data_IF_259689986337
#
_entry.id   IF_259689986337
#
_cell.length_a   1.000
_cell.length_b   1.000
_cell.length_c   1.000
_cell.angle_alpha   90.00
_cell.angle_beta   90.00
_cell.angle_gamma   90.00
#
_symmetry.space_group_name_H-M   'P 1'
#
loop_
_entity.id
_entity.type
_entity.pdbx_description
1 polymer ?
#
# COMPACT_ATOMS: atom_id res chain seq x y z
N UNK A 1 -19.89 -11.78 32.32
CA UNK A 1 -20.25 -10.81 32.04
C UNK A 1 -19.56 -10.64 30.67
N UNK A 2 -20.48 -10.65 29.31
CA UNK A 2 -19.61 -10.38 28.15
C UNK A 2 -19.14 -8.76 27.73
N UNK A 3 -18.17 -8.70 28.04
CA UNK A 3 -18.15 -6.59 27.51
C UNK A 3 -18.24 -6.66 25.78
N UNK A 4 -19.29 -6.57 25.38
CA UNK A 4 -19.64 -5.97 24.45
C UNK A 4 -18.71 -4.86 23.86
N UNK A 5 -17.61 -4.91 22.80
CA UNK A 5 -16.88 -4.15 22.55
C UNK A 5 -17.23 -3.22 21.37
N UNK A 6 -18.08 -2.04 22.20
CA UNK A 6 -19.09 -1.02 21.41
C UNK A 6 -17.74 -0.14 20.61
N UNK A 7 -17.76 -0.07 19.66
CA UNK A 7 -17.28 0.63 18.61
C UNK A 7 -17.29 2.03 19.04
N UNK A 8 -16.55 2.51 19.84
CA UNK A 8 -16.09 3.81 20.01
C UNK A 8 -15.92 4.76 18.64
N UNK A 9 -17.28 5.22 18.13
CA UNK A 9 -16.93 6.31 16.99
C UNK A 9 -15.78 7.48 17.60
N UNK A 10 -14.80 7.40 16.57
CA UNK A 10 -13.66 8.55 16.61
C UNK A 10 -14.89 9.57 16.61
N UNK A 11 -14.24 10.57 17.51
CA UNK A 11 -14.72 11.98 17.04
C UNK A 11 -13.83 12.70 15.99
N UNK A 12 -14.56 13.44 15.42
CA UNK A 12 -14.47 14.06 14.27
C UNK A 12 -12.89 14.23 13.92
N UNK A 13 -12.27 13.15 13.27
CA UNK A 13 -10.86 13.55 12.56
C UNK A 13 -11.40 14.92 11.86
N UNK A 14 -9.51 15.52 11.61
CA UNK A 14 -10.26 16.78 11.33
C UNK A 14 -10.17 16.00 9.90
N UNK A 15 -11.04 16.77 8.95
CA UNK A 15 -11.47 16.17 7.45
C UNK A 15 -10.19 15.98 6.69
N UNK A 16 -10.45 14.94 6.63
CA UNK A 16 -9.13 13.77 5.09
C UNK A 16 -8.66 15.42 4.14
N UNK A 17 -6.95 14.93 4.87
CA UNK A 17 -6.31 15.89 3.41
C UNK A 17 -6.52 15.79 2.11
N UNK A 18 -7.77 16.57 1.57
CA UNK A 18 -7.74 16.37 0.72
C UNK A 18 -7.44 15.37 -0.76
N UNK A 19 -7.97 14.94 -1.57
CA UNK A 19 -6.99 14.00 -2.36
C UNK A 19 -6.38 14.76 -3.54
N UNK A 20 -7.37 15.48 -3.51
CA UNK A 20 -7.03 16.51 -4.44
C UNK A 20 -5.76 17.80 -3.56
N UNK A 21 -5.60 18.13 -2.54
CA UNK A 21 -4.47 18.53 -1.88
C UNK A 21 -2.88 17.41 -2.20
N UNK A 22 -3.19 16.45 -2.08
CA UNK A 22 -2.13 15.35 -2.16
C UNK A 22 -1.79 15.07 -3.27
N UNK A 23 -2.79 15.06 -3.92
CA UNK A 23 -2.46 14.71 -5.58
C UNK A 23 -1.40 16.57 -6.03
N UNK A 24 -1.94 17.49 -5.78
CA UNK A 24 -1.12 18.79 -6.13
C UNK A 24 -0.02 18.72 -5.26
N UNK A 25 0.32 18.06 -4.57
CA UNK A 25 1.75 18.03 -3.35
C UNK A 25 2.36 17.06 -4.08
N UNK A 26 2.06 15.80 -4.43
CA UNK A 26 3.00 15.16 -4.88
C UNK A 26 3.00 15.06 -6.86
N UNK A 27 2.63 15.86 -7.44
CA UNK A 27 2.15 16.81 -9.08
C UNK A 27 3.41 17.22 -8.80
N UNK A 28 3.57 18.12 -7.84
CA UNK A 28 4.47 19.34 -7.46
C UNK A 28 6.20 18.45 -7.34
N UNK A 29 6.26 17.44 -6.50
CA UNK A 29 7.29 16.73 -6.11
C UNK A 29 7.82 16.43 -7.21
N UNK A 30 7.09 15.26 -8.27
CA UNK A 30 7.37 15.12 -9.26
C UNK A 30 7.97 15.90 -10.48
N UNK A 31 7.06 17.24 -10.52
CA UNK A 31 8.10 18.36 -11.33
C UNK A 31 9.55 18.48 -10.82
N UNK A 32 9.45 18.58 -9.56
CA UNK A 32 10.50 19.20 -9.59
C UNK A 32 11.74 18.46 -9.32
N UNK A 33 11.65 16.94 -9.31
CA UNK A 33 12.73 15.97 -8.72
C UNK A 33 12.98 14.83 -10.04
N UNK A 34 11.83 14.36 -10.12
CA UNK A 34 11.65 13.35 -11.31
C UNK A 34 12.23 12.15 -10.58
N UNK A 35 13.02 11.13 -11.68
CA UNK A 35 13.28 10.22 -11.05
C UNK A 35 14.54 10.01 -9.85
N UNK A 36 15.03 11.28 -9.44
CA UNK A 36 15.75 11.32 -8.48
C UNK A 36 15.93 10.98 -7.16
N UNK A 37 13.74 11.00 -6.67
CA UNK A 37 13.45 10.74 -5.35
C UNK A 37 13.56 9.58 -4.48
N UNK A 38 13.86 7.75 -5.44
CA UNK A 38 14.29 6.97 -4.95
C UNK A 38 15.29 5.92 -5.77
N UNK A 39 15.83 6.07 -7.03
CA UNK A 39 16.09 6.07 -7.73
C UNK A 39 15.24 4.85 -8.86
N UNK A 40 15.97 3.91 -9.34
CA UNK A 40 15.20 2.23 -9.57
C UNK A 40 15.51 1.03 -9.04
N UNK A 41 16.29 0.87 -7.96
CA UNK A 41 16.19 -0.20 -6.69
C UNK A 41 14.64 -0.38 -6.46
N UNK A 42 14.45 -1.78 -6.58
CA UNK A 42 13.28 -2.01 -5.70
C UNK A 42 12.96 -1.49 -4.45
N UNK A 43 11.63 -1.61 -3.74
CA UNK A 43 11.81 -1.34 -2.38
C UNK A 43 11.74 -2.95 -1.36
N UNK A 44 12.39 -2.62 -0.53
CA UNK A 44 11.65 -4.16 0.59
C UNK A 44 10.32 -4.35 0.52
N UNK A 45 9.32 -4.30 0.51
CA UNK A 45 8.08 -4.29 0.05
C UNK A 45 7.92 -4.92 -1.03
N UNK A 46 8.30 -4.23 -2.16
CA UNK A 46 8.26 -4.85 -3.39
C UNK A 46 8.93 -6.26 -3.52
N UNK A 47 9.89 -6.72 -3.04
CA UNK A 47 10.88 -7.99 -2.72
C UNK A 47 10.33 -8.84 -2.05
N UNK A 48 9.32 -8.51 -0.94
CA UNK A 48 8.78 -9.28 0.06
C UNK A 48 7.55 -9.88 -0.53
N UNK A 49 6.57 -9.08 -1.48
CA UNK A 49 5.58 -9.56 -2.38
C UNK A 49 6.19 -10.48 -3.58
N UNK A 50 6.61 -10.38 -4.47
CA UNK A 50 7.70 -10.54 -5.50
C UNK A 50 8.08 -12.17 -5.10
N UNK A 51 8.84 -12.38 -3.53
CA UNK A 51 8.95 -13.42 -3.07
C UNK A 51 7.93 -14.51 -3.02
N UNK A 52 7.19 -13.86 -2.44
CA UNK A 52 5.79 -14.56 -1.68
C UNK A 52 5.11 -15.42 -3.30
N UNK A 53 4.80 -14.43 -4.08
CA UNK A 53 4.50 -14.82 -5.32
C UNK A 53 4.79 -15.89 -6.31
N UNK A 54 6.67 -15.72 -5.94
CA UNK A 54 7.29 -16.92 -6.64
C UNK A 54 6.90 -18.12 -6.19
N UNK A 55 7.39 -17.87 -4.44
CA UNK A 55 7.39 -19.38 -4.08
C UNK A 55 5.36 -19.82 -3.53
N UNK A 56 4.76 -19.16 -4.16
CA UNK A 56 3.21 -19.96 -3.83
C UNK A 56 3.00 -20.59 -5.28
N UNK A 57 3.71 -19.87 -6.62
CA UNK A 57 3.56 -20.03 -7.79
C UNK A 57 5.21 -20.82 -8.47
N UNK A 58 5.47 -21.98 -8.20
CA UNK A 58 6.92 -22.08 -8.60
C UNK A 58 6.99 -22.43 -9.69
N UNK A 59 5.75 -22.93 -10.19
CA UNK A 59 5.80 -23.18 -12.37
C UNK A 59 5.60 -22.21 -13.30
N UNK A 60 4.89 -20.88 -12.42
CA UNK A 60 4.90 -19.93 -12.96
C UNK A 60 3.72 -20.20 -14.16
N UNK A 61 2.77 -21.20 -14.15
CA UNK A 61 1.80 -21.58 -15.55
C UNK A 61 0.71 -20.68 -14.88
N UNK A 62 0.51 -19.52 -14.48
CA UNK A 62 -0.65 -18.52 -14.57
C UNK A 62 0.06 -17.09 -14.19
N UNK A 63 -0.38 -16.13 -15.37
CA UNK A 63 -0.03 -14.43 -15.17
C UNK A 63 -0.36 -13.92 -14.02
N UNK A 64 0.18 -13.35 -13.57
CA UNK A 64 -0.04 -12.65 -11.92
C UNK A 64 0.11 -11.40 -12.94
N UNK A 65 -1.65 -10.15 -12.27
CA UNK A 65 -1.71 -8.95 -12.83
C UNK A 65 -2.03 -8.68 -11.14
N UNK A 66 -0.66 -7.22 -10.94
CA UNK A 66 -0.39 -6.72 -9.70
C UNK A 66 -1.21 -5.23 -9.86
N UNK A 67 -1.97 -4.96 -9.56
CA UNK A 67 -2.25 -3.51 -8.64
C UNK A 67 -1.33 -3.25 -7.97
N UNK A 68 -0.17 -1.53 -8.28
CA UNK A 68 0.88 -0.60 -7.55
C UNK A 68 -0.26 0.49 -7.59
N UNK A 69 -0.68 0.42 -6.11
CA UNK A 69 -1.43 1.63 -5.83
C UNK A 69 -0.58 2.47 -4.92
N UNK A 70 -0.58 4.02 -5.72
CA UNK A 70 0.56 5.02 -5.55
C UNK A 70 1.89 4.62 -6.02
N UNK A 71 1.70 4.77 -7.97
CA UNK A 71 3.15 3.65 -8.05
C UNK A 71 3.71 5.31 -8.35
N UNK A 72 3.83 6.14 -8.15
CA UNK A 72 4.93 6.70 -8.43
C UNK A 72 5.30 7.38 -9.89
N UNK A 73 6.93 7.13 -10.34
CA UNK A 73 6.93 7.05 -11.78
C UNK A 73 7.47 5.63 -11.64
N UNK A 74 6.98 4.55 -11.58
CA UNK A 74 7.16 2.96 -11.62
C UNK A 74 8.30 2.56 -11.19
N UNK A 75 9.06 2.79 -10.66
CA UNK A 75 9.87 2.08 -9.94
C UNK A 75 9.74 0.44 -9.41
N UNK A 76 8.73 0.26 -8.28
CA UNK A 76 8.43 -0.99 -7.93
C UNK A 76 7.16 -1.97 -9.29
N UNK A 77 6.84 -1.04 -9.87
CA UNK A 77 5.80 -1.77 -10.89
C UNK A 77 6.99 -1.98 -12.29
N UNK A 78 8.59 -1.42 -12.46
CA UNK A 78 9.41 -1.92 -13.30
C UNK A 78 10.10 -3.33 -13.16
N UNK A 79 10.33 -3.09 -11.75
CA UNK A 79 10.70 -4.50 -10.94
C UNK A 79 9.64 -6.08 -11.02
N UNK A 80 8.76 -5.47 -11.06
CA UNK A 80 7.64 -6.87 -11.19
C UNK A 80 7.21 -7.28 -12.22
N UNK A 81 7.82 -6.15 -13.62
CA UNK A 81 7.53 -6.21 -15.08
C UNK A 81 8.37 -7.08 -15.56
N UNK A 82 9.92 -6.84 -14.81
CA UNK A 82 11.16 -7.98 -15.05
C UNK A 82 10.82 -8.50 -14.35
N UNK A 83 10.34 -9.33 -13.45
CA UNK A 83 10.28 -10.92 -12.89
C UNK A 83 8.70 -11.22 -14.04
N UNK A 84 8.22 -10.69 -14.86
CA UNK A 84 7.29 -11.07 -15.65
C UNK A 84 5.61 -11.30 -15.46
N UNK A 85 5.38 -10.39 -14.14
CA UNK A 85 4.03 -9.79 -14.01
C UNK A 85 3.41 -8.91 -15.14
N UNK A 86 2.47 -9.44 -14.71
CA UNK A 86 1.51 -7.52 -15.51
C UNK A 86 1.16 -7.05 -14.76
N UNK A 87 1.31 -5.26 -14.41
CA UNK A 87 1.37 -4.63 -13.74
C UNK A 87 0.19 -3.22 -13.97
N UNK A 88 -0.60 -3.08 -13.43
CA UNK A 88 -1.69 -1.60 -13.17
C UNK A 88 -1.14 -0.66 -12.58
N UNK A 89 -0.38 0.09 -13.01
CA UNK A 89 0.02 1.35 -12.15
C UNK A 89 -1.03 2.05 -11.69
N UNK A 90 -1.13 2.62 -10.43
CA UNK A 90 -2.22 4.14 -10.23
C UNK A 90 -1.81 5.01 -9.34
N UNK A 91 -1.75 6.24 -9.68
CA UNK A 91 -1.21 7.31 -8.71
C UNK A 91 -2.31 8.63 -9.57
N UNK A 92 -2.45 9.70 -8.04
CA UNK A 92 -3.15 10.44 -7.95
C UNK A 92 -2.52 11.77 -8.97
N UNK A 93 -1.07 11.70 -8.96
CA UNK A 93 -0.48 12.66 -9.87
C UNK A 93 0.04 12.23 -11.52
N UNK A 94 -0.82 13.02 -12.38
CA UNK A 94 -0.49 12.69 -13.63
C UNK A 94 0.78 12.72 -14.30
N UNK A 95 1.80 13.62 -13.46
CA UNK A 95 3.20 13.59 -13.80
C UNK A 95 3.81 12.50 -13.19
N UNK A 96 3.42 11.86 -12.54
CA UNK A 96 4.05 10.57 -11.72
C UNK A 96 3.91 9.57 -12.86
N UNK A 97 3.06 9.84 -13.55
CA UNK A 97 2.21 8.54 -14.17
C UNK A 97 2.73 9.12 -15.42
N UNK A 98 2.79 10.28 -15.97
CA UNK A 98 3.65 10.25 -17.55
C UNK A 98 5.18 9.81 -17.23
N UNK A 99 5.87 9.99 -15.85
CA UNK A 99 7.44 9.96 -15.50
C UNK A 99 7.12 7.87 -15.89
N UNK A 100 6.24 7.24 -15.30
CA UNK A 100 6.43 5.76 -15.30
C UNK A 100 6.19 5.13 -16.25
N UNK A 101 5.07 6.12 -17.64
CA UNK A 101 5.11 5.61 -18.97
C UNK A 101 6.64 5.89 -19.45
N UNK A 102 6.49 7.27 -19.25
CA UNK A 102 8.33 7.27 -20.06
C UNK A 102 9.66 6.37 -19.31
N UNK A 103 9.92 5.52 -18.39
CA UNK A 103 10.68 4.61 -17.60
C UNK A 103 10.34 3.57 -18.36
N UNK A 104 9.03 3.10 -18.20
CA UNK A 104 8.14 1.77 -19.12
C UNK A 104 8.78 1.62 -20.59
N UNK A 105 8.77 2.73 -21.07
CA UNK A 105 8.87 3.05 -23.00
C UNK A 105 10.88 3.07 -22.94
N UNK A 106 11.50 3.89 -21.73
CA UNK A 106 12.90 3.55 -21.82
C UNK A 106 13.23 2.29 -21.79
N UNK A 107 12.72 1.60 -21.06
CA UNK A 107 13.19 -0.18 -20.55
C UNK A 107 13.19 -0.66 -21.50
N UNK A 108 11.71 -0.54 -22.36
CA UNK A 108 11.27 -1.36 -23.70
C UNK A 108 12.33 -1.10 -24.20
N UNK A 109 12.80 0.19 -25.00
CA UNK A 109 13.73 0.80 -26.21
C UNK A 109 15.26 0.30 -25.39
N UNK A 110 15.65 0.07 -24.29
CA UNK A 110 17.27 -0.80 -23.96
C UNK A 110 17.79 -1.79 -24.19
N UNK A 111 16.69 -2.77 -24.87
CA UNK A 111 16.71 -4.27 -25.03
C UNK A 111 16.65 -4.89 -23.74
N UNK A 112 16.50 -4.82 -22.72
CA UNK A 112 16.23 -5.68 -21.71
C UNK A 112 14.75 -6.70 -22.04
N UNK A 113 14.99 -7.25 -21.78
CA UNK A 113 13.55 -8.24 -21.98
C UNK A 113 12.64 -8.05 -20.80
N UNK A 114 11.53 -7.10 -20.99
CA UNK A 114 10.49 -7.22 -20.24
C UNK A 114 9.50 -8.43 -20.71
N UNK A 115 9.43 -9.26 -19.47
CA UNK A 115 8.62 -10.35 -19.63
C UNK A 115 7.12 -10.38 -19.14
N UNK A 116 6.75 -9.55 -18.58
CA UNK A 116 5.46 -9.23 -17.98
C UNK A 116 5.14 -7.60 -18.69
N UNK A 117 3.90 -6.87 -18.79
CA UNK A 117 3.58 -5.59 -19.32
C UNK A 117 2.77 -4.68 -18.30
N UNK A 118 2.70 -3.29 -18.48
CA UNK A 118 2.27 -2.50 -17.93
C UNK A 118 1.01 -1.37 -18.30
N UNK A 119 0.32 -1.09 -17.54
CA UNK A 119 -0.33 -0.18 -17.73
C UNK A 119 -0.76 0.67 -16.46
N UNK A 120 -0.17 2.35 -16.73
CA UNK A 120 -0.20 3.50 -15.81
C UNK A 120 -1.51 4.45 -16.08
N UNK A 121 -1.96 4.40 -14.86
CA UNK A 121 -3.36 5.14 -14.81
C UNK A 121 -3.76 6.53 -13.88
N UNK A 122 -3.68 7.82 -14.34
CA UNK A 122 -3.91 8.87 -13.38
C UNK A 122 -5.31 8.82 -12.48
N UNK A 123 -5.52 8.78 -11.02
CA UNK A 123 -6.53 8.88 -10.15
C UNK A 123 -6.66 8.12 -9.78
N UNK A 124 -7.67 7.62 -8.51
CA UNK A 124 -7.75 6.89 -7.54
C UNK A 124 -7.91 5.34 -8.10
N UNK A 125 -7.92 4.40 -6.84
CA UNK A 125 -8.36 3.15 -7.11
C UNK A 125 -9.96 3.14 -7.63
N UNK A 126 -11.07 3.68 -6.98
CA UNK A 126 -12.43 3.42 -7.29
C UNK A 126 -12.42 4.03 -8.79
N UNK A 127 -11.97 4.62 -9.28
CA UNK A 127 -11.84 5.02 -10.71
C UNK A 127 -11.34 4.58 -11.76
N UNK A 128 -10.26 4.00 -11.48
CA UNK A 128 -9.79 3.27 -12.72
C UNK A 128 -10.30 1.67 -12.35
N UNK A 129 -10.79 1.48 -11.43
CA UNK A 129 -11.39 0.03 -11.28
C UNK A 129 -13.39 -0.06 -11.72
N UNK A 130 -13.61 1.10 -11.61
CA UNK A 130 -15.15 1.04 -12.07
C UNK A 130 -14.75 0.50 -13.57
N UNK A 131 -14.50 1.10 -14.67
CA UNK A 131 -14.41 0.78 -15.60
C UNK A 131 -13.57 -0.62 -15.78
N UNK A 132 -13.55 -1.26 -15.01
CA UNK A 132 -13.36 -2.49 -15.38
C UNK A 132 -14.13 -3.70 -14.98
N UNK A 133 -15.27 -3.50 -14.96
CA UNK A 133 -16.15 -4.54 -14.22
C UNK A 133 -15.77 -6.20 -14.74
N UNK A 134 -15.99 -6.90 -13.80
CA UNK A 134 -15.52 -8.62 -13.56
C UNK A 134 -14.05 -8.55 -13.79
N UNK A 135 -13.06 -7.72 -13.54
CA UNK A 135 -11.68 -8.33 -13.89
C UNK A 135 -10.97 -8.40 -12.44
N UNK A 136 -10.66 -9.22 -11.82
CA UNK A 136 -9.72 -9.56 -10.99
C UNK A 136 -8.26 -9.41 -10.74
N UNK A 137 -8.17 -8.95 -10.02
CA UNK A 137 -6.23 -9.24 -9.52
C UNK A 137 -6.25 -10.07 -8.47
N UNK A 138 -4.66 -10.69 -9.00
CA UNK A 138 -4.04 -11.63 -8.12
C UNK A 138 -3.28 -11.00 -6.99
N UNK A 139 -2.66 -9.99 -7.11
CA UNK A 139 -1.92 -9.60 -5.79
C UNK A 139 -2.31 -7.14 -6.16
N UNK A 140 -2.73 -6.61 -4.61
CA UNK A 140 -2.44 -6.16 -4.09
C UNK A 140 -1.22 -5.30 -3.82
N UNK A 141 -0.73 -4.33 -4.11
CA UNK A 141 0.75 -3.51 -3.23
C UNK A 141 0.60 -2.17 -3.68
N UNK A 142 0.99 -1.80 -2.50
CA UNK A 142 1.52 0.08 -2.30
C UNK A 142 2.44 0.08 -1.14
N UNK A 143 3.32 0.49 -1.89
CA UNK A 143 4.78 1.46 -0.88
C UNK A 143 4.54 2.63 -0.44
N UNK A 144 4.52 2.83 0.65
CA UNK A 144 4.62 3.62 1.31
C UNK A 144 3.28 5.14 0.75
N UNK A 145 2.45 5.14 0.74
CA UNK A 145 1.20 5.45 0.05
C UNK A 145 0.24 5.33 1.88
N UNK A 146 -0.20 4.32 2.36
CA UNK A 146 -1.00 4.61 3.10
C UNK A 146 -1.06 5.48 4.25
N UNK A 147 -0.17 6.00 4.48
CA UNK A 147 0.64 6.98 6.09
C UNK A 147 0.19 8.20 5.24
N UNK A 148 -0.21 8.67 3.99
CA UNK A 148 -0.43 9.98 3.25
C UNK A 148 -2.69 10.16 3.23
N UNK A 149 -2.81 9.09 3.65
CA UNK A 149 -4.40 8.79 3.67
C UNK A 149 -4.82 9.42 4.82
N UNK A 150 -6.09 9.84 4.94
CA UNK A 150 -7.04 10.07 5.99
C UNK A 150 -7.40 8.16 6.71
N UNK A 151 -8.07 8.57 7.95
CA UNK A 151 -8.74 7.24 8.07
C UNK A 151 -9.77 6.34 7.00
N UNK A 152 -10.72 7.25 6.71
CA UNK A 152 -11.81 7.38 5.89
C UNK A 152 -11.14 7.12 4.65
N UNK A 153 -9.90 7.36 3.99
CA UNK A 153 -9.82 7.46 2.35
C UNK A 153 -8.72 5.84 2.68
N UNK A 154 -8.27 5.77 3.82
CA UNK A 154 -7.77 4.52 4.01
C UNK A 154 -8.92 2.99 3.87
N UNK A 155 -9.91 3.19 4.33
CA UNK A 155 -10.59 2.20 4.91
C UNK A 155 -11.32 1.99 3.31
N UNK A 156 -11.80 3.40 2.60
CA UNK A 156 -12.22 3.06 1.41
C UNK A 156 -11.27 2.67 0.58
N UNK A 157 -10.05 2.88 0.31
CA UNK A 157 -8.51 2.55 -0.41
C UNK A 157 -8.93 0.70 -0.05
N UNK A 158 -8.97 0.27 1.14
CA UNK A 158 -8.72 -0.82 1.55
C UNK A 158 -10.05 -1.77 0.71
N UNK A 159 -11.34 -0.86 0.96
CA UNK A 159 -12.21 -1.57 0.42
C UNK A 159 -12.67 -1.91 -1.19
N UNK A 160 -11.94 -0.93 -1.76
CA UNK A 160 -11.65 -0.94 -3.19
C UNK A 160 -10.59 -1.71 -3.42
N UNK A 161 -9.56 -2.10 -2.89
CA UNK A 161 -8.63 -3.15 -2.98
C UNK A 161 -9.22 -4.60 -3.06
N UNK A 162 -10.06 -4.81 -1.67
CA UNK A 162 -10.55 -5.89 -1.92
C UNK A 162 -11.64 -6.49 -2.10
N UNK A 163 -12.55 -5.32 -3.11
CA UNK A 163 -13.06 -5.72 -4.68
C UNK A 163 -12.51 -5.95 -5.53
N UNK A 164 -11.48 -5.41 -5.95
CA UNK A 164 -10.60 -5.96 -7.19
C UNK A 164 -9.83 -7.22 -7.53
N UNK A 165 -9.95 -7.53 -6.06
CA UNK A 165 -8.94 -8.98 -5.86
C UNK A 165 -9.88 -10.07 -5.71
N UNK A 166 -9.08 -11.13 -6.34
CA UNK A 166 -9.50 -12.82 -6.34
C UNK A 166 -9.33 -12.91 -4.76
N UNK A 167 -10.24 -14.17 -4.57
CA UNK A 167 -10.01 -14.90 -3.24
C UNK A 167 -8.70 -15.48 -3.34
N UNK A 168 -7.64 -15.60 -2.16
CA UNK A 168 -6.66 -16.10 -1.82
C UNK A 168 -5.54 -14.95 -2.53
N UNK A 169 -5.75 -13.55 -3.42
CA UNK A 169 -4.81 -12.77 -4.22
C UNK A 169 -3.96 -12.24 -2.95
N UNK A 170 -2.80 -11.97 -3.20
CA UNK A 170 -1.69 -10.97 -2.29
C UNK A 170 -1.44 -9.74 -1.74
N UNK A 171 -2.17 -9.44 -0.78
CA UNK A 171 -1.73 -8.00 -0.25
C UNK A 171 -0.77 -7.85 0.21
N UNK A 172 -0.35 -6.58 -0.01
CA UNK A 172 0.90 -5.85 0.32
C UNK A 172 1.20 -4.89 0.38
N UNK A 173 1.40 -4.12 1.53
CA UNK A 173 1.60 -2.89 1.62
C UNK A 173 2.35 -2.54 2.72
N UNK A 174 2.81 -0.99 2.65
CA UNK A 174 4.05 -0.59 3.69
C UNK A 174 3.31 0.88 3.77
N UNK A 175 3.40 0.93 5.57
CA UNK A 175 3.47 2.81 6.04
C UNK A 175 4.19 3.36 6.81
N UNK A 176 4.87 4.35 7.59
CA UNK A 176 5.31 5.00 8.27
C UNK A 176 4.84 4.29 9.58
N UNK A 177 5.85 3.30 10.31
CA UNK A 177 5.71 2.90 11.28
C UNK A 177 6.34 4.16 12.62
N UNK A 178 5.33 4.12 13.56
CA UNK A 178 5.77 4.82 14.78
C UNK A 178 7.37 4.94 15.16
N UNK A 179 8.02 4.15 14.69
CA UNK A 179 9.75 4.04 15.11
C UNK A 179 10.30 5.15 14.20
N UNK A 180 9.25 5.82 13.11
CA UNK A 180 9.78 6.72 12.16
C UNK A 180 9.80 8.47 12.56
N UNK A 181 9.45 8.44 13.79
CA UNK A 181 9.01 9.33 14.59
C UNK A 181 10.22 10.00 14.90
N UNK A 182 10.66 11.22 14.20
CA UNK A 182 11.67 11.85 14.95
C UNK A 182 11.25 13.76 15.32
N UNK A 183 11.48 13.51 16.73
CA UNK A 183 11.13 14.83 17.12
C UNK A 183 11.90 16.30 16.91
N UNK A 184 12.81 16.03 16.23
CA UNK A 184 13.40 17.47 15.74
C UNK A 184 12.94 17.87 14.50
N UNK A 185 12.02 17.02 13.91
CA UNK A 185 11.29 17.32 12.55
C UNK A 185 9.62 17.59 12.53
N UNK A 186 9.53 16.48 13.73
CA UNK A 186 8.08 16.61 13.74
C UNK A 186 7.70 16.62 14.97
N UNK A 187 6.41 17.44 15.01
CA UNK A 187 5.57 16.75 16.73
C UNK A 187 3.99 16.19 16.70
N UNK A 188 3.61 15.70 17.14
CA UNK A 188 2.72 15.16 17.38
C UNK A 188 1.32 15.98 17.53
N UNK A 189 -0.05 15.69 16.75
CA UNK A 189 -0.92 16.15 16.59
C UNK A 189 -1.53 15.86 18.29
N UNK A 190 -1.70 17.22 18.63
CA UNK A 190 -2.86 17.49 19.91
C UNK A 190 -4.05 15.87 20.18
N UNK A 191 -3.60 15.10 21.26
CA UNK A 191 -4.90 14.35 21.35
C UNK A 191 -4.91 12.67 20.10
N UNK A 192 -3.40 12.82 19.47
CA UNK A 192 -3.17 11.77 18.31
C UNK A 192 -1.96 11.28 18.65
N UNK A 193 -1.24 11.42 20.06
CA UNK A 193 -0.19 11.28 19.98
C UNK A 193 0.33 9.82 19.25
N UNK A 194 1.13 9.14 19.03
CA UNK A 194 1.74 8.20 18.93
C UNK A 194 1.02 7.76 17.66
N UNK A 195 -0.18 8.19 16.60
CA UNK A 195 -0.45 7.77 15.53
C UNK A 195 -0.83 8.96 14.59
N UNK A 196 -0.79 10.74 14.90
CA UNK A 196 -0.89 11.55 13.67
C UNK A 196 0.49 12.69 14.36
N UNK A 197 1.56 13.06 12.89
CA UNK A 197 2.32 14.43 13.25
C UNK A 197 2.72 15.44 12.49
N UNK A 198 2.68 16.21 12.68
CA UNK A 198 3.18 16.69 11.40
C UNK A 198 4.29 17.37 11.27
N UNK A 199 4.41 17.89 9.48
CA UNK A 199 6.04 17.96 10.07
C UNK A 199 5.88 19.81 10.65
N UNK A 200 7.34 19.94 11.47
CA UNK A 200 7.36 21.69 11.87
C UNK A 200 8.20 22.44 10.81
N UNK A 201 8.78 22.31 9.83
CA UNK A 201 8.74 22.56 8.80
C UNK A 201 7.71 23.43 7.69
N UNK A 202 7.92 24.46 7.76
CA UNK A 202 6.67 25.38 7.75
C UNK A 202 6.59 24.88 5.70
N UNK A 203 7.31 24.21 5.30
CA UNK A 203 7.62 23.94 3.77
C UNK A 203 6.70 22.60 3.52
N UNK A 204 6.83 21.92 4.73
CA UNK A 204 6.14 20.53 4.74
C UNK A 204 4.80 20.74 5.75
N UNK A 205 4.08 22.17 6.17
CA UNK A 205 3.26 22.35 7.02
C UNK A 205 2.02 21.76 6.08
N UNK A 206 1.29 20.92 6.83
CA UNK A 206 0.14 20.79 6.29
C UNK A 206 0.23 19.54 5.95
N UNK A 207 1.48 18.46 5.96
CA UNK A 207 0.92 17.46 5.30
C UNK A 207 1.06 16.82 7.24
N UNK A 208 0.28 16.04 7.44
CA UNK A 208 -0.21 15.34 8.71
C UNK A 208 0.32 13.80 7.90
N UNK A 209 0.95 13.34 8.69
CA UNK A 209 1.65 11.94 8.64
C UNK A 209 0.87 10.91 9.40
N UNK A 210 0.39 9.84 9.02
CA UNK A 210 -0.46 8.67 10.01
C UNK A 210 0.47 7.67 10.10
N UNK A 211 1.13 7.41 10.99
CA UNK A 211 1.57 6.35 11.45
C UNK A 211 1.19 5.07 11.49
N UNK A 212 1.39 3.88 10.81
CA UNK A 212 0.63 3.03 10.87
C UNK A 212 1.32 1.87 11.94
N UNK A 213 0.25 1.47 12.73
CA UNK A 213 0.75 0.28 13.73
C UNK A 213 0.09 -1.05 13.44
N UNK A 214 0.67 -2.17 13.97
CA UNK A 214 -0.18 -3.61 13.50
C UNK A 214 -1.44 -3.68 13.93
N UNK A 215 -1.89 -2.94 15.19
CA UNK A 215 -3.08 -2.97 15.80
C UNK A 215 -4.03 -1.81 14.94
N UNK A 216 -3.97 -0.75 14.09
CA UNK A 216 -4.12 0.06 13.05
C UNK A 216 -4.73 -0.84 11.60
N UNK A 217 -3.93 -1.32 11.62
CA UNK A 217 -3.64 -2.55 9.88
C UNK A 217 -4.85 -3.28 9.97
N UNK A 218 -4.98 -3.80 11.16
CA UNK A 218 -5.73 -4.90 11.82
C UNK A 218 -7.22 -4.26 11.73
N UNK A 219 -7.17 -3.47 12.45
CA UNK A 219 -8.83 -2.63 12.52
C UNK A 219 -9.13 -2.66 11.01
N UNK A 220 -8.68 -2.30 10.15
CA UNK A 220 -8.64 -2.17 8.28
C UNK A 220 -9.16 -3.17 7.46
N UNK A 221 -8.13 -4.03 7.75
CA UNK A 221 -8.59 -5.48 6.97
C UNK A 221 -8.24 -5.89 7.01
N UNK A 222 -8.49 -6.67 8.94
CA UNK A 222 -7.93 -7.81 9.83
C UNK A 222 -9.12 -9.11 9.76
N UNK A 223 -10.42 -8.57 8.73
CA UNK A 223 -11.32 -9.73 8.66
C UNK A 223 -11.28 -10.01 7.37
N UNK A 224 -10.51 -9.18 6.52
CA UNK A 224 -10.76 -9.51 4.87
C UNK A 224 -9.38 -10.68 4.65
N UNK A 225 -8.37 -10.68 5.67
CA UNK A 225 -7.13 -11.26 5.11
C UNK A 225 -7.06 -12.44 5.88
N UNK A 226 -6.08 -13.29 5.55
CA UNK A 226 -6.03 -14.63 6.62
C UNK A 226 -4.23 -14.32 6.01
N UNK A 227 -3.45 -15.39 6.75
CA UNK A 227 -1.92 -15.88 6.66
C UNK A 227 -1.12 -14.27 7.18
N UNK A 228 -1.44 -13.28 7.47
CA UNK A 228 -1.24 -11.93 7.82
C UNK A 228 0.42 -12.19 8.56
N UNK A 229 1.49 -11.44 7.51
CA UNK A 229 2.63 -11.64 8.38
C UNK A 229 3.28 -10.09 8.16
N UNK A 230 3.69 -9.55 9.44
CA UNK A 230 4.00 -8.41 9.43
C UNK A 230 5.97 -8.01 9.61
N UNK A 231 6.30 -7.61 8.21
CA UNK A 231 7.96 -7.01 8.95
C UNK A 231 8.32 -5.63 9.25
N UNK A 232 8.97 -5.40 9.79
CA UNK A 232 9.77 -4.18 9.73
C UNK A 232 10.67 -3.92 8.93
N UNK A 233 10.87 -3.18 7.85
CA UNK A 233 11.90 -2.59 7.23
C UNK A 233 12.66 -0.92 7.13
N UNK A 234 13.32 -0.98 6.53
CA UNK A 234 13.58 0.64 6.51
C UNK A 234 14.28 1.06 4.82
N UNK A 235 14.05 1.66 4.59
CA UNK A 235 14.06 2.33 2.91
C UNK A 235 14.52 3.76 3.30
N UNK A 236 15.66 4.58 2.88
CA UNK A 236 15.59 5.97 2.53
C UNK A 236 14.71 6.83 2.25
N UNK A 237 14.38 7.87 2.66
CA UNK A 237 13.05 9.08 2.19
C UNK A 237 13.13 9.18 0.70
N UNK A 238 14.69 9.52 0.68
CA UNK A 238 15.01 9.96 -0.70
C UNK A 238 16.68 9.08 -0.94
N UNK A 239 17.06 9.30 -2.14
CA UNK A 239 18.90 8.70 -2.48
C UNK A 239 19.16 10.12 -1.60
N UNK A 240 20.19 9.47 -0.52
CA UNK A 240 20.93 10.17 0.07
C UNK A 240 20.34 10.79 1.26
N UNK A 241 19.24 10.22 1.78
CA UNK A 241 18.36 10.79 2.93
C UNK A 241 18.92 9.35 3.74
N UNK A 242 18.26 10.03 5.31
CA UNK A 242 17.77 8.94 6.43
C UNK A 242 16.86 8.34 5.90
N UNK A 243 17.05 6.66 6.13
CA UNK A 243 16.24 5.78 6.10
C UNK A 243 14.71 6.29 6.91
N UNK A 244 13.81 5.86 6.51
CA UNK A 244 12.38 5.74 6.98
C UNK A 244 11.87 4.32 6.99
N UNK A 245 11.53 4.32 8.54
CA UNK A 245 11.20 2.86 8.78
C UNK A 245 9.49 2.59 8.50
N UNK A 246 9.64 1.98 8.11
CA UNK A 246 8.49 1.00 7.84
C UNK A 246 8.06 -0.31 8.32
N UNK A 247 6.74 -0.42 8.46
CA UNK A 247 5.91 -1.32 8.86
C UNK A 247 5.31 -2.02 7.83
N UNK A 248 5.66 -3.19 7.26
CA UNK A 248 5.17 -3.71 5.87
C UNK A 248 3.94 -4.97 6.44
N UNK A 249 3.04 -5.11 6.01
CA UNK A 249 1.87 -6.26 6.02
C UNK A 249 2.53 -7.16 4.68
N UNK A 250 2.04 -8.28 4.54
CA UNK A 250 1.57 -9.24 3.35
C UNK A 250 0.54 -9.99 4.13
N UNK A 251 -0.27 -10.28 3.38
CA UNK A 251 -1.52 -11.67 3.41
C UNK A 251 -2.42 -11.65 2.31
N UNK A 252 -3.11 -12.62 2.62
CA UNK A 252 -4.18 -12.96 1.25
C UNK A 252 -4.94 -13.22 1.71
N UNK A 253 -6.18 -12.69 0.77
CA UNK A 253 -7.66 -12.23 0.87
C UNK A 253 -8.21 -13.64 1.20
N UNK A 254 -9.27 -13.32 1.98
CA UNK A 254 -9.89 -14.39 2.97
C UNK A 254 -11.08 -14.65 1.40
N UNK A 255 -11.18 -16.10 1.22
CA UNK A 255 -12.02 -16.97 0.74
C UNK A 255 -13.60 -16.71 1.02
N UNK A 256 -14.86 -16.85 0.14
CA UNK A 256 -15.60 -16.53 1.04
C UNK A 256 -16.26 -18.26 0.97
N UNK A 257 -16.08 -18.46 2.27
CA UNK A 257 -16.46 -19.78 2.72
C UNK A 257 -15.68 -20.17 3.90
N UNK A 258 -14.61 -19.60 4.02
CA UNK A 258 -13.82 -19.99 5.45
C UNK A 258 -14.47 -19.75 6.56
N UNK A 259 -15.50 -19.54 6.78
CA UNK A 259 -15.97 -18.78 8.22
C UNK A 259 -16.98 -20.41 8.53
N UNK A 260 -16.31 -20.63 9.17
CA UNK A 260 -16.53 -22.72 9.69
C UNK A 260 -15.49 -23.34 10.46
N UNK A 261 -14.83 -22.57 11.45
CA UNK A 261 -13.91 -23.60 12.21
C UNK A 261 -14.30 -23.03 13.72
N UNK A 262 -15.82 -23.09 13.44
CA UNK A 262 -16.41 -22.96 15.12
C UNK A 262 -15.27 -23.40 16.32
N UNK A 263 -14.84 -22.91 16.93
CA UNK A 263 -13.67 -24.02 18.33
C UNK A 263 -15.12 -25.20 18.63
N UNK A 264 -14.53 -26.65 18.31
CA UNK A 264 -15.20 -27.90 18.98
C UNK A 264 -15.32 -27.45 20.87
N UNK A 265 -16.21 -27.37 21.47
CA UNK A 265 -16.63 -27.59 23.15
C UNK A 265 -16.21 -28.47 23.28
N UNK A 266 -15.26 -28.99 23.84
CA UNK A 266 -14.63 -29.91 24.58
C UNK A 266 -15.74 -30.70 25.26
N UNK A 267 -16.03 -31.92 24.57
CA UNK A 267 -16.88 -32.91 25.43
C UNK A 267 -16.27 -33.07 26.59
N UNK A 268 -17.06 -32.36 27.89
CA UNK A 268 -16.65 -32.97 29.02
C UNK A 268 -16.89 -34.29 29.60
N UNK A 269 -15.60 -35.66 29.95
CA UNK A 269 -16.50 -36.45 30.43
C UNK A 269 -17.43 -36.24 31.99
N UNK A 270 -18.51 -36.89 31.81
CA UNK A 270 -19.04 -36.97 33.17
C UNK A 270 -18.37 -38.34 34.06
N UNK A 271 -19.06 -38.39 35.01
CA UNK A 271 -18.22 -39.07 36.48
C UNK A 271 -18.03 -40.49 36.37
#
# INVERSE_FOLDING_TARGET
>A
MQETLVSKAWPDAPRALDKARIAKTWQQYYEDRGYELWGFSPSPTARILARAILDGNPRRSERIEIVDYGCGYGRDSLYFIELGFDVIGIDLSETAVTLARGAYKQRQASGIPLLGSASFHAGDLHSVFKCRTGQRVRAFFSNRVLHLLSEIDLRDATRDAMTCMEEGAYFCVSARSPDDFNTALMEWIPGKEHEIARYKDPARSGHNITFVTKGSLLRVVGNDLEDMQYTKASEPERVGSPDTHLLILLGRKRGRGSDAATPMEGSNPAP
#
